data_IF_348021200764
#
_entry.id   IF_348021200764
#
_cell.length_a   1.000
_cell.length_b   1.000
_cell.length_c   1.000
_cell.angle_alpha   90.00
_cell.angle_beta   90.00
_cell.angle_gamma   90.00
#
_symmetry.space_group_name_H-M   'P 1'
#
loop_
_entity.id
_entity.type
_entity.pdbx_description
1 polymer ?
#
# COMPACT_ATOMS: atom_id res chain seq x y z
N UNK A 1 -8.13 -2.28 -30.66
CA UNK A 1 -7.79 -1.66 -29.49
C UNK A 1 -7.50 -0.10 -28.78
N UNK A 2 -7.82 0.08 -27.71
CA UNK A 2 -7.68 1.21 -27.24
C UNK A 2 -6.48 1.04 -26.43
N UNK A 3 -5.50 1.95 -26.48
CA UNK A 3 -4.56 2.11 -25.17
C UNK A 3 -4.43 3.68 -24.77
N UNK A 4 -3.99 3.92 -23.38
CA UNK A 4 -3.90 4.43 -22.80
C UNK A 4 -2.24 4.27 -21.84
N UNK A 5 -1.45 5.14 -22.46
CA UNK A 5 -0.11 5.25 -21.62
C UNK A 5 -0.09 6.81 -21.22
N UNK A 6 0.41 7.04 -19.88
CA UNK A 6 0.96 8.29 -19.37
C UNK A 6 2.17 8.44 -18.57
N UNK A 7 2.91 8.95 -19.01
CA UNK A 7 4.19 8.84 -18.26
C UNK A 7 4.61 10.33 -17.26
N UNK A 8 4.78 9.99 -15.89
CA UNK A 8 5.06 11.67 -15.30
C UNK A 8 6.36 12.46 -16.46
N UNK A 9 6.55 13.27 -15.76
CA UNK A 9 7.00 14.37 -16.95
C UNK A 9 8.44 14.12 -17.10
N UNK A 10 9.17 14.13 -15.57
CA UNK A 10 10.64 13.44 -15.51
C UNK A 10 11.15 12.41 -16.37
N UNK A 11 10.27 11.89 -16.63
CA UNK A 11 10.40 10.00 -17.59
C UNK A 11 10.20 10.59 -19.22
N UNK A 12 9.82 11.22 -19.55
CA UNK A 12 9.34 11.41 -21.02
C UNK A 12 10.94 10.67 -21.75
N UNK A 13 11.57 11.24 -21.33
CA UNK A 13 12.94 10.94 -22.23
C UNK A 13 13.26 9.00 -22.60
N UNK A 14 12.65 8.41 -21.52
CA UNK A 14 12.32 7.05 -21.13
C UNK A 14 11.10 6.33 -21.67
N UNK A 15 10.12 7.24 -22.50
CA UNK A 15 8.90 6.82 -22.31
C UNK A 15 9.05 5.81 -23.64
N UNK A 16 9.28 5.57 -24.37
CA UNK A 16 9.53 4.68 -25.64
C UNK A 16 10.29 2.95 -25.01
N UNK A 17 10.78 3.34 -24.30
CA UNK A 17 11.52 2.02 -23.40
C UNK A 17 10.57 1.60 -22.78
N UNK A 18 10.25 2.17 -21.81
CA UNK A 18 8.74 1.90 -20.96
C UNK A 18 7.95 0.91 -22.01
N UNK A 19 7.42 1.88 -22.57
CA UNK A 19 6.33 1.58 -23.02
C UNK A 19 6.66 -0.17 -23.89
N UNK A 20 7.91 -0.38 -24.02
CA UNK A 20 8.34 -1.39 -25.29
C UNK A 20 8.33 -2.58 -23.87
N UNK A 21 8.71 -2.38 -22.98
CA UNK A 21 9.08 -2.98 -22.15
C UNK A 21 7.64 -3.66 -21.45
N UNK A 22 6.72 -3.09 -21.35
CA UNK A 22 5.83 -2.62 -21.47
C UNK A 22 4.41 -3.76 -21.53
N UNK A 23 4.65 -3.84 -23.02
CA UNK A 23 4.19 -4.19 -24.05
C UNK A 23 4.69 -5.50 -23.99
N UNK A 24 5.93 -5.96 -23.57
CA UNK A 24 7.02 -7.29 -23.63
C UNK A 24 7.15 -8.03 -22.12
N UNK A 25 6.21 -7.36 -20.74
CA UNK A 25 6.38 -7.55 -19.93
C UNK A 25 6.52 -9.40 -19.27
N UNK A 26 5.82 -10.17 -20.10
CA UNK A 26 6.23 -11.45 -20.19
C UNK A 26 7.44 -12.05 -20.24
N UNK A 27 7.95 -11.44 -21.42
CA UNK A 27 9.50 -11.53 -21.58
C UNK A 27 10.53 -10.81 -21.18
N UNK A 28 10.60 -9.93 -20.11
CA UNK A 28 11.12 -8.93 -20.14
C UNK A 28 11.49 -8.63 -18.72
N UNK A 29 12.44 -8.52 -17.63
CA UNK A 29 12.79 -8.09 -16.25
C UNK A 29 12.60 -9.54 -15.45
N UNK A 30 12.77 -9.20 -14.00
CA UNK A 30 13.16 -9.90 -13.31
C UNK A 30 11.86 -10.23 -12.10
N UNK A 31 11.64 -11.46 -11.66
CA UNK A 31 10.42 -11.22 -11.11
C UNK A 31 10.88 -10.63 -9.55
N UNK A 32 10.45 -9.82 -8.87
CA UNK A 32 10.11 -9.61 -7.57
C UNK A 32 8.80 -10.66 -6.91
N UNK A 33 7.96 -10.09 -7.23
CA UNK A 33 6.84 -11.43 -7.15
C UNK A 33 5.72 -11.55 -8.22
N UNK A 34 5.98 -12.76 -7.94
CA UNK A 34 4.90 -13.85 -9.18
C UNK A 34 3.98 -14.22 -8.01
N UNK A 35 2.64 -13.28 -8.45
CA UNK A 35 1.70 -13.76 -7.82
C UNK A 35 0.71 -13.77 -9.03
N UNK A 36 -0.59 -15.49 -8.21
CA UNK A 36 -1.90 -15.15 -8.91
C UNK A 36 -2.48 -14.32 -9.46
N UNK A 37 -2.84 -13.22 -8.30
CA UNK A 37 -3.46 -11.51 -8.40
C UNK A 37 -2.53 -10.90 -8.95
N UNK A 38 -1.56 -10.36 -8.51
CA UNK A 38 -0.31 -9.11 -9.23
C UNK A 38 0.83 -9.63 -9.35
N UNK A 39 1.58 -9.28 -10.60
CA UNK A 39 2.68 -9.76 -10.98
C UNK A 39 3.53 -8.20 -10.81
N UNK A 40 4.59 -8.50 -9.94
CA UNK A 40 5.62 -7.26 -9.90
C UNK A 40 7.04 -7.97 -10.82
N UNK A 41 7.69 -6.66 -11.78
CA UNK A 41 9.02 -7.36 -11.86
C UNK A 41 9.33 -5.81 -11.84
N UNK A 42 11.24 -6.31 -11.43
CA UNK A 42 12.05 -5.19 -11.50
C UNK A 42 12.59 -4.86 -12.88
N UNK A 43 12.84 -3.79 -13.11
CA UNK A 43 14.12 -3.50 -14.45
C UNK A 43 14.61 -2.44 -14.18
N UNK A 44 15.98 -2.67 -14.95
CA UNK A 44 16.91 -1.16 -15.50
C UNK A 44 16.83 -0.71 -16.39
N UNK A 45 16.74 0.48 -16.63
CA UNK A 45 16.80 1.71 -18.36
C UNK A 45 17.40 2.72 -17.67
N UNK A 46 18.26 2.65 -18.39
CA UNK A 46 19.31 4.04 -18.35
C UNK A 46 20.01 4.05 -16.64
N UNK A 47 20.63 2.94 -16.35
CA UNK A 47 21.44 2.89 -15.19
C UNK A 47 19.64 3.12 -13.91
N UNK A 48 18.31 3.54 -14.72
CA UNK A 48 17.81 3.33 -13.11
C UNK A 48 16.84 2.26 -13.11
N UNK A 49 16.35 1.73 -11.75
CA UNK A 49 15.70 0.30 -11.40
C UNK A 49 14.52 1.10 -10.87
N UNK A 50 13.55 0.57 -11.72
CA UNK A 50 11.75 0.89 -11.44
C UNK A 50 11.44 -0.80 -11.46
N UNK A 51 10.00 -0.39 -10.79
CA UNK A 51 9.64 -1.89 -10.74
C UNK A 51 7.73 -1.53 -11.36
N UNK A 52 7.68 -2.36 -12.40
CA UNK A 52 6.25 -2.65 -12.77
C UNK A 52 5.29 -3.75 -12.18
N UNK A 53 4.12 -2.99 -11.72
CA UNK A 53 3.29 -4.04 -11.35
C UNK A 53 1.85 -4.00 -12.56
N UNK A 54 1.78 -5.62 -12.40
CA UNK A 54 0.78 -5.77 -14.03
C UNK A 54 -0.50 -6.25 -13.15
N UNK A 55 -1.67 -5.43 -13.13
CA UNK A 55 -2.45 -5.81 -11.98
C UNK A 55 -3.23 -7.14 -12.93
N UNK A 56 -3.84 -8.09 -12.25
CA UNK A 56 -5.00 -9.12 -12.66
C UNK A 56 -6.51 -8.51 -13.30
N UNK A 57 -6.16 -9.21 -14.69
CA UNK A 57 -7.22 -8.58 -15.49
C UNK A 57 -8.65 -8.92 -14.69
N UNK A 58 -9.44 -7.74 -14.66
CA UNK A 58 -10.63 -8.04 -14.39
C UNK A 58 -11.67 -8.96 -15.04
N UNK A 59 -12.86 -9.48 -14.36
CA UNK A 59 -13.66 -10.66 -15.04
C UNK A 59 -14.21 -9.79 -15.72
N UNK A 60 -15.12 -10.44 -17.18
CA UNK A 60 -15.85 -9.38 -18.02
C UNK A 60 -16.47 -8.31 -17.59
N UNK A 61 -17.29 -8.59 -16.74
CA UNK A 61 -18.18 -7.58 -16.06
C UNK A 61 -17.28 -6.59 -15.41
N UNK A 62 -16.31 -6.76 -14.72
CA UNK A 62 -15.93 -5.56 -13.67
C UNK A 62 -14.65 -5.02 -15.02
N UNK A 63 -14.16 -5.75 -15.78
CA UNK A 63 -13.81 -4.77 -17.16
C UNK A 63 -14.68 -4.05 -18.01
N UNK A 64 -15.45 -3.89 -17.70
CA UNK A 64 -16.76 -3.01 -18.77
C UNK A 64 -16.82 -2.38 -17.41
N UNK A 65 -16.94 -1.88 -16.09
CA UNK A 65 -17.00 -1.14 -15.21
C UNK A 65 -15.85 -0.23 -14.85
N UNK A 66 -14.41 -0.84 -15.03
CA UNK A 66 -13.33 -0.34 -15.60
C UNK A 66 -13.26 0.64 -16.73
N UNK A 67 -13.83 0.23 -17.74
CA UNK A 67 -13.75 0.58 -19.24
C UNK A 67 -15.00 2.13 -18.85
N UNK A 68 -15.95 1.86 -17.96
CA UNK A 68 -17.25 3.17 -18.57
C UNK A 68 -17.24 4.11 -17.38
N UNK A 69 -17.08 3.01 -16.45
CA UNK A 69 -17.50 4.02 -15.01
C UNK A 69 -16.41 3.94 -13.85
N UNK A 70 -14.96 3.39 -13.47
CA UNK A 70 -13.97 3.86 -12.65
C UNK A 70 -12.65 3.66 -13.43
N UNK A 71 -12.16 4.22 -12.79
CA UNK A 71 -10.87 4.34 -12.95
C UNK A 71 -9.80 2.94 -12.54
N UNK A 72 -9.23 2.78 -13.55
CA UNK A 72 -8.04 1.36 -12.92
C UNK A 72 -7.58 1.04 -12.16
N UNK A 73 -7.60 -0.04 -11.18
CA UNK A 73 -6.08 0.16 -10.18
C UNK A 73 -4.73 0.64 -10.82
N UNK A 74 -4.37 0.79 -11.82
CA UNK A 74 -3.17 1.17 -12.42
C UNK A 74 -2.96 2.63 -12.44
N UNK A 75 -4.28 2.86 -12.95
CA UNK A 75 -4.93 4.29 -12.97
C UNK A 75 -4.29 5.53 -11.32
N UNK A 76 -5.44 4.57 -10.53
CA UNK A 76 -5.68 5.21 -9.21
C UNK A 76 -4.26 4.44 -8.61
N UNK A 77 -3.39 3.99 -9.05
CA UNK A 77 -1.91 3.90 -8.14
C UNK A 77 -1.08 5.11 -7.97
N UNK A 78 -1.27 5.70 -9.89
CA UNK A 78 -0.18 6.28 -10.25
C UNK A 78 -1.17 7.88 -9.57
N UNK A 79 -2.13 8.46 -9.68
CA UNK A 79 -2.64 9.38 -9.32
C UNK A 79 -2.71 9.38 -7.77
N UNK A 80 -2.94 8.17 -7.05
CA UNK A 80 -2.93 8.47 -5.93
C UNK A 80 -1.38 8.85 -5.30
N UNK A 81 -0.07 8.27 -5.58
CA UNK A 81 1.32 7.98 -5.41
C UNK A 81 1.55 9.71 -5.49
N UNK A 82 0.96 10.39 -6.83
CA UNK A 82 1.26 11.68 -7.13
C UNK A 82 0.70 12.82 -5.91
N UNK A 83 -0.30 12.61 -5.48
CA UNK A 83 -1.24 13.22 -4.54
C UNK A 83 -0.84 12.50 -3.27
N UNK A 84 -0.02 11.55 -2.94
CA UNK A 84 0.39 11.61 -1.45
C UNK A 84 1.62 12.31 -1.36
N UNK A 85 2.72 12.52 -2.56
CA UNK A 85 3.68 13.13 -2.98
C UNK A 85 3.24 14.84 -2.49
N UNK A 86 2.46 15.44 -3.17
CA UNK A 86 2.15 16.53 -2.61
C UNK A 86 1.52 16.67 -1.67
N UNK A 87 0.90 16.18 -0.99
CA UNK A 87 0.96 15.91 0.47
C UNK A 87 1.94 15.91 1.26
N UNK A 88 3.10 15.60 0.85
CA UNK A 88 4.25 15.19 2.03
C UNK A 88 4.38 13.95 2.36
N UNK A 89 3.52 12.72 1.38
CA UNK A 89 3.77 11.25 2.49
C UNK A 89 4.42 10.55 1.42
N UNK A 90 5.45 9.76 1.61
CA UNK A 90 6.48 9.12 1.07
C UNK A 90 5.82 7.82 0.43
N UNK A 91 6.09 7.81 -0.72
CA UNK A 91 5.73 6.69 -1.34
C UNK A 91 6.69 6.85 -2.91
N UNK A 92 7.10 5.32 -3.55
CA UNK A 92 7.96 5.57 -4.31
C UNK A 92 7.66 5.83 -5.55
N UNK A 93 8.29 6.95 -6.01
CA UNK A 93 7.86 8.07 -7.10
C UNK A 93 7.01 7.40 -8.55
N UNK A 94 6.16 7.76 -8.84
CA UNK A 94 5.04 7.22 -9.34
C UNK A 94 5.65 7.72 -11.21
N UNK A 95 5.96 6.55 -11.83
CA UNK A 95 6.92 6.91 -12.88
C UNK A 95 5.71 6.74 -14.34
N UNK A 96 4.80 5.51 -14.54
CA UNK A 96 3.81 5.89 -15.38
C UNK A 96 2.71 4.44 -15.06
N UNK A 97 1.63 4.72 -16.10
CA UNK A 97 0.89 3.61 -15.81
C UNK A 97 0.40 3.59 -17.23
N UNK A 98 -0.20 2.50 -17.82
CA UNK A 98 -0.43 1.93 -18.87
C UNK A 98 -1.75 1.02 -18.55
N UNK A 99 -2.68 1.24 -19.87
CA UNK A 99 -4.23 0.49 -20.07
C UNK A 99 -3.95 -0.02 -21.11
N UNK A 100 -4.49 -1.14 -21.42
CA UNK A 100 -5.36 -1.77 -22.59
C UNK A 100 -6.28 -1.86 -22.90
N UNK A 101 -7.03 -1.90 -23.59
CA UNK A 101 -8.63 -2.05 -23.91
C UNK A 101 -8.90 -2.77 -25.39
N UNK A 102 -9.60 -3.83 -25.01
CA UNK A 102 -10.47 -4.94 -26.04
C UNK A 102 -12.21 -4.05 -25.97
N UNK A 103 -12.47 -5.38 -25.73
CA UNK A 103 -13.94 -5.23 -25.16
C UNK A 103 -14.20 -4.02 -23.65
N UNK A 104 -13.35 -4.63 -23.16
CA UNK A 104 -13.51 -3.92 -21.74
C UNK A 104 -11.46 -4.17 -21.24
N UNK A 105 -11.58 -3.32 -20.20
CA UNK A 105 -10.16 -3.54 -19.69
C UNK A 105 -9.01 -4.58 -19.76
N UNK A 106 -8.54 -5.23 -20.85
CA UNK A 106 -7.50 -6.17 -20.72
C UNK A 106 -6.43 -6.79 -19.86
N UNK A 107 -5.13 -5.60 -19.87
CA UNK A 107 -4.47 -5.46 -18.78
C UNK A 107 -4.20 -4.08 -18.48
N UNK A 108 -3.43 -3.59 -17.20
CA UNK A 108 -2.87 -2.62 -16.51
C UNK A 108 -2.13 -2.34 -15.73
N UNK A 109 -1.33 -1.40 -16.31
CA UNK A 109 0.51 -2.13 -15.29
C UNK A 109 0.18 -0.61 -14.96
N UNK A 110 1.29 -0.44 -13.76
CA UNK A 110 1.70 0.86 -12.77
C UNK A 110 3.56 0.83 -12.73
N UNK A 111 3.87 1.78 -13.18
CA UNK A 111 5.68 1.61 -12.68
C UNK A 111 5.60 2.66 -11.90
N UNK A 112 6.76 2.23 -10.88
CA UNK A 112 7.56 3.14 -9.89
C UNK A 112 8.61 3.36 -10.35
N UNK A 113 8.92 4.06 -9.56
CA UNK A 113 10.49 3.91 -8.97
C UNK A 113 11.02 2.86 -8.28
N UNK A 114 11.91 1.82 -8.17
CA UNK A 114 12.64 1.31 -7.04
C UNK A 114 12.70 1.77 -6.18
N UNK A 115 12.45 1.63 -4.36
CA UNK A 115 12.70 1.86 -3.48
C UNK A 115 13.87 0.37 -2.60
N UNK A 116 15.12 1.00 -2.82
CA UNK A 116 15.61 0.43 -1.27
C UNK A 116 15.44 0.35 0.26
N UNK A 117 14.78 -0.40 0.60
CA UNK A 117 14.45 -0.22 2.57
C UNK A 117 14.76 -1.55 3.10
N UNK A 118 14.78 -1.20 4.01
CA UNK A 118 15.16 -2.05 5.37
C UNK A 118 14.52 -3.21 5.72
N UNK A 119 13.47 -2.51 6.05
CA UNK A 119 12.43 -3.56 6.44
C UNK A 119 10.88 -3.13 6.14
N UNK A 120 10.12 -3.90 6.05
CA UNK A 120 8.29 -3.90 6.29
C UNK A 120 7.79 -4.00 7.91
N UNK A 121 6.69 -2.87 7.81
CA UNK A 121 6.50 -3.08 9.33
C UNK A 121 6.08 -5.12 9.86
N UNK A 122 5.77 -5.55 8.66
CA UNK A 122 5.82 -7.33 9.53
C UNK A 122 7.14 -7.68 10.13
N UNK A 123 7.83 -7.10 9.84
CA UNK A 123 8.92 -7.45 11.17
C UNK A 123 8.87 -7.09 12.43
N UNK A 124 8.06 -5.50 12.67
CA UNK A 124 7.56 -5.43 13.82
C UNK A 124 6.35 -6.46 14.58
N UNK A 125 5.56 -6.55 13.65
CA UNK A 125 4.94 -7.74 13.89
C UNK A 125 5.41 -9.06 14.44
N UNK A 126 6.58 -9.45 13.82
CA UNK A 126 7.06 -11.42 13.85
C UNK A 126 8.13 -11.14 14.83
N UNK A 127 9.26 -9.90 15.33
CA UNK A 127 10.14 -9.96 15.95
C UNK A 127 9.80 -9.32 17.26
N UNK A 128 9.41 -9.06 18.77
CA UNK A 128 9.20 -8.31 19.72
C UNK A 128 10.57 -7.90 19.67
N UNK A 129 11.57 -8.41 19.64
CA UNK A 129 13.08 -7.86 20.08
C UNK A 129 13.87 -6.94 18.83
N UNK A 130 12.92 -6.93 18.12
CA UNK A 130 13.46 -5.96 17.19
C UNK A 130 14.00 -4.72 17.01
N UNK A 131 15.51 -4.05 16.96
CA UNK A 131 15.71 -3.19 17.57
C UNK A 131 15.09 -1.67 17.35
N UNK A 132 15.34 -0.60 18.86
CA UNK A 132 14.16 0.87 18.42
C UNK A 132 12.99 0.20 18.11
N UNK A 133 12.33 -0.94 18.21
CA UNK A 133 10.82 -1.11 17.86
C UNK A 133 9.91 -0.44 18.75
N UNK A 134 10.02 0.27 20.12
CA UNK A 134 9.21 0.83 20.70
C UNK A 134 8.80 2.18 19.87
N UNK A 135 10.19 2.72 19.70
CA UNK A 135 10.84 4.28 18.90
C UNK A 135 9.68 4.08 17.48
N UNK A 136 10.11 3.04 16.53
CA UNK A 136 10.15 2.55 15.70
C UNK A 136 7.83 2.99 15.39
N UNK A 137 7.57 2.14 16.73
CA UNK A 137 5.88 1.99 16.94
C UNK A 137 5.27 3.62 17.10
N UNK A 138 5.91 4.16 17.56
CA UNK A 138 5.82 5.44 18.08
C UNK A 138 5.68 6.39 16.78
N UNK A 139 6.50 6.41 16.51
CA UNK A 139 6.60 6.81 14.92
C UNK A 139 5.23 6.71 13.93
N UNK A 140 5.37 5.54 13.40
CA UNK A 140 4.15 4.78 13.14
C UNK A 140 2.84 5.30 13.39
N UNK A 141 2.62 5.80 14.75
CA UNK A 141 1.65 5.85 15.24
C UNK A 141 1.10 7.88 14.65
N UNK A 142 2.34 8.45 15.04
CA UNK A 142 2.54 9.52 14.41
C UNK A 142 2.23 9.66 12.94
N UNK A 143 2.77 9.05 12.32
CA UNK A 143 3.12 9.29 10.94
C UNK A 143 1.38 8.42 10.19
N UNK A 144 0.88 7.55 10.63
CA UNK A 144 -0.71 7.51 10.85
C UNK A 144 -1.31 8.50 10.84
N UNK A 145 -1.21 9.46 12.26
CA UNK A 145 -2.25 10.59 12.81
C UNK A 145 -1.84 11.18 11.44
N UNK A 146 -0.89 11.86 10.71
CA UNK A 146 -0.24 12.47 9.88
C UNK A 146 -1.19 12.15 8.38
N UNK A 147 -1.64 11.01 8.39
CA UNK A 147 -1.88 10.52 7.13
C UNK A 147 -3.66 10.74 7.40
N UNK A 148 -3.90 10.89 8.19
CA UNK A 148 -5.84 10.85 8.81
C UNK A 148 -5.84 12.79 8.62
N UNK A 149 -5.10 13.41 9.43
CA UNK A 149 -5.08 14.81 9.22
C UNK A 149 -4.85 15.10 7.62
N UNK A 150 -4.00 14.81 7.14
CA UNK A 150 -4.75 14.68 5.16
C UNK A 150 -5.56 14.28 4.75
N UNK A 151 -6.47 13.66 5.35
CA UNK A 151 -7.79 13.05 5.01
C UNK A 151 -7.72 11.93 4.29
N UNK A 152 -6.13 11.20 4.17
CA UNK A 152 -6.02 10.01 3.86
C UNK A 152 -6.71 9.05 4.55
N UNK A 153 -7.45 7.91 4.21
CA UNK A 153 -8.10 6.91 4.72
C UNK A 153 -7.42 6.12 4.10
N UNK A 154 -6.19 4.64 4.03
CA UNK A 154 -5.89 4.38 3.67
C UNK A 154 -6.78 2.79 3.69
N UNK A 155 -7.11 2.69 3.11
CA UNK A 155 -8.14 0.95 3.20
C UNK A 155 -7.32 -0.22 2.79
N UNK A 156 -5.97 -0.20 2.51
CA UNK A 156 -5.02 -1.58 2.88
C UNK A 156 -3.96 -1.19 3.46
N UNK A 157 -4.31 -0.20 4.56
CA UNK A 157 -3.14 -0.16 6.01
C UNK A 157 -2.77 -1.16 6.59
N UNK A 158 -2.29 -2.23 5.59
CA UNK A 158 -1.28 -3.85 6.06
C UNK A 158 0.13 -3.88 6.74
N UNK A 159 0.45 -4.35 7.32
CA UNK A 159 1.97 -4.85 7.30
C UNK A 159 2.86 -4.27 6.27
N UNK A 160 2.58 -5.54 5.37
CA UNK A 160 3.52 -5.50 3.88
C UNK A 160 3.41 -4.03 2.87
N UNK A 161 2.45 -3.30 3.66
CA UNK A 161 2.21 -2.25 2.47
C UNK A 161 2.76 -1.17 3.26
N UNK A 162 3.65 -0.79 4.10
CA UNK A 162 4.06 0.12 4.45
C UNK A 162 5.63 -0.52 4.57
N UNK A 163 6.71 0.25 3.87
CA UNK A 163 7.90 -0.05 3.75
C UNK A 163 8.70 1.04 4.72
N UNK A 164 10.06 0.32 5.36
CA UNK A 164 10.50 1.28 6.56
C UNK A 164 12.03 1.49 5.74
N UNK A 165 12.62 2.95 6.30
CA UNK A 165 13.95 3.29 5.75
C UNK A 165 14.52 3.94 7.02
N UNK A 166 15.46 2.99 7.43
CA UNK A 166 16.25 3.86 8.64
C UNK A 166 16.85 5.07 8.08
N UNK A 167 16.75 5.89 9.12
CA UNK A 167 17.70 6.95 8.45
C UNK A 167 19.01 7.03 9.50
N UNK A 168 18.96 6.62 10.30
CA UNK A 168 19.76 7.00 11.51
C UNK A 168 19.34 7.32 12.69
N UNK A 169 20.20 7.56 13.47
CA UNK A 169 19.85 8.25 14.96
C UNK A 169 17.81 8.11 15.54
N UNK A 170 17.85 6.78 15.23
CA UNK A 170 16.06 6.57 15.21
C UNK A 170 15.01 7.24 14.63
N UNK A 171 15.67 7.81 13.79
CA UNK A 171 14.27 8.58 12.52
C UNK A 171 14.62 7.51 11.85
N UNK A 172 13.14 7.20 11.08
CA UNK A 172 12.65 6.35 10.51
C UNK A 172 11.74 6.73 9.32
N UNK A 173 11.72 6.68 7.83
CA UNK A 173 10.82 6.89 6.85
C UNK A 173 9.92 5.95 6.86
N UNK A 174 8.60 6.00 6.88
CA UNK A 174 7.54 5.31 6.30
C UNK A 174 7.00 4.87 4.90
N UNK A 175 7.36 4.75 3.98
CA UNK A 175 7.11 4.62 2.73
C UNK A 175 5.73 3.69 2.13
N UNK A 176 4.37 4.49 1.66
CA UNK A 176 3.50 3.45 1.32
C UNK A 176 3.70 2.73 -0.08
N UNK A 177 2.85 1.83 0.06
CA UNK A 177 2.66 0.98 -1.59
C UNK A 177 1.35 0.27 -1.44
N UNK A 178 1.01 -0.56 -2.67
CA UNK A 178 0.00 -1.11 -2.93
C UNK A 178 -1.29 0.27 -2.79
N UNK A 179 -1.46 1.42 -3.61
CA UNK A 179 -1.79 2.54 -3.12
C UNK A 179 -3.19 2.07 -3.51
N UNK A 180 -3.39 1.49 -4.81
CA UNK A 180 -5.36 1.53 -5.53
C UNK A 180 -6.70 1.43 -4.50
N UNK A 181 -6.70 1.68 -3.66
CA UNK A 181 -7.57 1.57 -3.02
C UNK A 181 -7.13 2.56 -1.24
N UNK A 182 -7.56 3.79 -1.56
CA UNK A 182 -7.36 5.16 -0.61
C UNK A 182 -8.57 5.77 -1.09
N UNK A 183 -9.18 6.28 0.12
CA UNK A 183 -10.44 7.35 -0.24
C UNK A 183 -9.76 8.49 0.48
N UNK A 184 -10.23 9.92 0.00
CA UNK A 184 -9.83 10.94 0.72
C UNK A 184 -10.82 11.85 1.39
N UNK A 185 -10.99 11.41 2.88
CA UNK A 185 -12.29 11.77 3.28
C UNK A 185 -11.51 12.32 4.89
N UNK A 186 -12.43 12.84 5.25
CA UNK A 186 -12.10 13.34 6.89
C UNK A 186 -12.98 12.23 7.88
N UNK A 187 -11.94 11.70 8.30
CA UNK A 187 -12.22 10.64 9.71
C UNK A 187 -12.43 10.75 11.20
N UNK A 188 -13.53 10.47 11.68
CA UNK A 188 -13.81 10.69 13.30
C UNK A 188 -12.24 9.11 13.97
N UNK A 189 -12.76 9.93 15.20
CA UNK A 189 -11.39 9.09 16.30
C UNK A 189 -11.71 6.98 15.72
N UNK A 190 -12.50 7.04 15.65
CA UNK A 190 -13.73 5.47 15.74
C UNK A 190 -13.25 5.14 14.57
N UNK A 191 -13.08 5.71 13.01
CA UNK A 191 -12.60 5.11 12.30
C UNK A 191 -11.04 5.45 11.43
N UNK A 192 -10.82 6.65 12.19
CA UNK A 192 -8.92 6.69 12.64
C UNK A 192 -8.69 4.92 13.16
N UNK A 193 -9.11 4.82 14.11
CA UNK A 193 -8.55 3.67 15.12
C UNK A 193 -9.11 2.80 14.67
N UNK A 194 -10.07 2.22 13.75
CA UNK A 194 -10.65 1.45 13.29
C UNK A 194 -9.97 0.99 11.54
N UNK A 195 -8.75 2.23 11.45
CA UNK A 195 -7.61 2.13 10.34
C UNK A 195 -6.26 1.06 10.78
N UNK A 196 -6.13 1.16 11.64
CA UNK A 196 -4.95 0.41 12.39
C UNK A 196 -5.40 -0.72 12.31
N UNK A 197 -6.80 -0.98 12.39
CA UNK A 197 -6.93 -2.66 12.67
C UNK A 197 -6.09 -3.65 11.62
N UNK A 198 -5.98 -2.92 10.35
CA UNK A 198 -5.51 -3.84 9.45
C UNK A 198 -4.02 -4.00 9.64
N UNK A 199 -3.50 -3.67 10.26
CA UNK A 199 -1.89 -3.83 10.84
C UNK A 199 -1.63 -4.66 11.63
N UNK A 200 -2.51 -5.72 11.83
CA UNK A 200 -2.00 -6.84 12.76
C UNK A 200 -1.53 -6.49 14.15
N UNK A 201 -2.00 -5.09 14.99
CA UNK A 201 -1.10 -4.82 16.44
C UNK A 201 -1.51 -5.76 17.27
N UNK A 202 -0.50 -6.44 18.18
CA UNK A 202 -0.74 -7.05 19.25
C UNK A 202 -1.07 -6.54 20.51
N UNK A 203 -1.23 -6.70 21.72
CA UNK A 203 -1.65 -5.59 22.99
C UNK A 203 -0.60 -4.80 23.38
N UNK A 204 0.87 -5.17 22.94
CA UNK A 204 2.46 -4.67 23.52
C UNK A 204 2.36 -3.43 22.47
N UNK A 205 2.30 -3.45 21.05
CA UNK A 205 1.95 -2.83 20.01
C UNK A 205 1.00 -1.57 20.04
N UNK A 206 -0.18 -1.56 21.00
CA UNK A 206 -1.80 -0.94 21.21
C UNK A 206 -1.39 -0.74 22.24
N UNK A 207 -0.25 -1.02 23.24
CA UNK A 207 -0.31 0.11 24.11
C UNK A 207 0.95 0.86 24.02
N UNK A 208 1.84 0.93 23.22
CA UNK A 208 2.69 1.50 22.37
C UNK A 208 2.40 2.70 21.72
N UNK A 209 1.19 2.27 21.08
CA UNK A 209 0.88 3.38 19.90
C UNK A 209 -0.51 4.28 20.32
N UNK A 210 -1.17 4.00 20.94
CA UNK A 210 -2.39 4.66 21.68
C UNK A 210 -1.82 5.26 22.29
N UNK A 211 -1.13 5.53 23.48
CA UNK A 211 -1.09 7.09 24.28
C UNK A 211 -0.53 8.18 23.22
N UNK A 212 0.73 7.93 22.12
CA UNK A 212 0.78 8.56 21.13
C UNK A 212 -0.19 9.49 19.78
N UNK A 213 -1.03 8.16 20.11
CA UNK A 213 -1.92 8.57 18.89
C UNK A 213 -3.32 9.79 19.70
N UNK A 214 -3.27 9.01 20.97
CA UNK A 214 -4.11 10.20 21.70
C UNK A 214 -3.86 11.33 22.10
N UNK A 215 -2.32 11.58 22.60
CA UNK A 215 -2.09 13.13 22.75
C UNK A 215 -2.15 13.98 21.38
N UNK A 216 -1.87 13.06 20.28
CA UNK A 216 -1.79 14.01 18.91
C UNK A 216 -3.06 14.27 18.43
N UNK A 217 -3.68 13.31 18.74
CA UNK A 217 -5.74 13.65 18.58
C UNK A 217 -6.08 14.74 19.41
N UNK A 218 -5.55 14.40 20.81
CA UNK A 218 -6.31 15.33 21.90
C UNK A 218 -7.41 14.63 22.40
N UNK A 219 -7.54 13.14 21.93
CA UNK A 219 -8.65 12.32 23.07
C UNK A 219 -7.27 11.93 24.42
N UNK A 220 -8.28 10.75 24.66
CA UNK A 220 -8.36 10.34 26.40
C UNK A 220 -6.88 8.70 25.65
N UNK A 221 -5.94 8.97 26.19
CA UNK A 221 -5.10 7.63 26.35
C UNK A 221 -6.69 6.03 26.46
N UNK A 222 -7.10 6.44 27.59
CA UNK A 222 -8.41 5.14 27.48
C UNK A 222 -9.13 4.96 26.54
N UNK A 223 -9.58 6.11 25.82
CA UNK A 223 -10.79 5.95 24.92
C UNK A 223 -9.82 4.98 23.40
N UNK A 224 -8.96 6.07 23.67
CA UNK A 224 -8.07 5.67 22.25
C UNK A 224 -7.56 3.91 22.05
N UNK A 225 -7.30 3.94 23.83
CA UNK A 225 -6.87 2.32 23.59
C UNK A 225 -7.79 1.08 23.37
N UNK A 226 -9.04 2.16 23.78
CA UNK A 226 -10.31 1.05 23.77
C UNK A 226 -10.76 0.71 22.50
N UNK A 227 -10.83 1.44 21.57
CA UNK A 227 -11.22 2.22 20.28
C UNK A 227 -10.28 1.23 19.29
N UNK A 228 -8.85 1.13 19.49
CA UNK A 228 -8.12 0.30 18.62
C UNK A 228 -7.86 -1.26 19.19
N UNK A 229 -7.76 -1.67 20.15
CA UNK A 229 -8.16 -2.82 20.75
C UNK A 229 -10.01 -2.87 20.25
N UNK A 230 -10.66 -2.64 20.02
CA UNK A 230 -12.30 -3.12 19.96
C UNK A 230 -11.64 -3.22 18.37
N UNK A 231 -11.29 -2.74 17.44
CA UNK A 231 -11.39 -3.00 16.04
C UNK A 231 -10.23 -3.71 15.77
N UNK A 232 -9.03 -3.83 16.28
CA UNK A 232 -7.88 -4.97 16.01
C UNK A 232 -8.42 -5.88 16.30
N UNK A 233 -9.07 -6.47 17.50
CA UNK A 233 -9.57 -7.89 18.29
C UNK A 233 -10.86 -8.87 17.27
N UNK A 234 -11.77 -7.57 16.99
CA UNK A 234 -12.75 -7.82 15.90
C UNK A 234 -12.19 -8.06 14.67
N UNK A 235 -11.05 -7.31 13.96
CA UNK A 235 -10.55 -8.43 12.36
C UNK A 235 -10.21 -9.27 12.85
N UNK A 236 -9.22 -9.40 13.56
CA UNK A 236 -8.47 -10.53 13.79
C UNK A 236 -8.99 -12.00 14.27
N UNK A 237 -10.73 -11.62 15.27
CA UNK A 237 -11.50 -12.85 14.87
C UNK A 237 -11.67 -13.56 14.26
N UNK A 238 -12.37 -12.11 13.15
CA UNK A 238 -12.81 -12.38 11.96
C UNK A 238 -11.92 -13.12 10.80
N UNK A 239 -10.96 -12.65 10.95
CA UNK A 239 -10.03 -13.04 9.84
C UNK A 239 -9.60 -14.62 10.24
N UNK A 240 -9.00 -14.70 11.45
CA UNK A 240 -8.93 -16.31 12.37
C UNK A 240 -10.00 -17.29 12.08
N UNK A 241 -11.26 -16.92 12.12
CA UNK A 241 -12.41 -17.58 11.94
C UNK A 241 -12.47 -18.26 10.30
N UNK A 242 -12.19 -17.34 9.44
CA UNK A 242 -12.44 -17.68 8.28
C UNK A 242 -10.79 -18.88 7.65
N UNK A 243 -9.94 -18.65 7.87
CA UNK A 243 -8.58 -19.29 8.44
C UNK A 243 -9.07 -20.27 8.48
N UNK A 244 -9.52 -20.88 9.89
CA UNK A 244 -9.96 -22.20 10.32
C UNK A 244 -10.65 -23.06 9.50
N UNK A 245 -12.20 -22.05 9.25
CA UNK A 245 -13.07 -22.87 8.24
C UNK A 245 -12.50 -23.35 6.77
N UNK A 246 -11.24 -22.57 6.13
CA UNK A 246 -10.49 -22.98 5.22
C UNK A 246 -9.70 -24.33 5.15
N UNK A 247 -9.42 -24.27 6.02
CA UNK A 247 -8.21 -25.38 6.56
C UNK A 247 -8.90 -26.64 7.01
N UNK A 248 -10.19 -26.75 7.56
CA UNK A 248 -11.52 -27.82 7.92
C UNK A 248 -11.79 -28.11 6.67
N UNK A 249 -12.42 -27.44 5.56
CA UNK A 249 -12.91 -27.30 4.04
C UNK A 249 -11.60 -28.08 3.16
N UNK A 250 -10.09 -28.18 3.59
CA UNK A 250 -9.22 -28.91 2.83
C UNK A 250 -8.42 -30.26 4.08
N UNK A 251 -9.11 -30.58 4.42
CA UNK A 251 -8.93 -32.14 5.03
C UNK A 251 -10.08 -32.82 4.97
N UNK A 252 -11.12 -32.29 4.19
CA UNK A 252 -12.62 -33.42 3.83
C UNK A 252 -12.48 -33.37 2.80
#
# INVERSE_FOLDING_TARGET
>A
MKETFKVHSKYHDIASQLRSVLLDFEQQGDYLVKGERNSIKTIEISGEVFNIKKFKTPNLFQSLVYRFFRKSKAQRSFEYASKLIELGIKTPHPVAYMENFSLGLKDSYYVSKHLEYDFDFRVLNHNPKWPHRMEILQQMAAFTFQLHEKGIHFLDHSPGNTLIVDQGNTQYDFYLIDLNRMRFETLNLSQRMKNFRRLWLSKTMINIMAPVYAQLYGATEAETHRLMTKHSRKFQRVKNAKKLRRRKRKAS
#
